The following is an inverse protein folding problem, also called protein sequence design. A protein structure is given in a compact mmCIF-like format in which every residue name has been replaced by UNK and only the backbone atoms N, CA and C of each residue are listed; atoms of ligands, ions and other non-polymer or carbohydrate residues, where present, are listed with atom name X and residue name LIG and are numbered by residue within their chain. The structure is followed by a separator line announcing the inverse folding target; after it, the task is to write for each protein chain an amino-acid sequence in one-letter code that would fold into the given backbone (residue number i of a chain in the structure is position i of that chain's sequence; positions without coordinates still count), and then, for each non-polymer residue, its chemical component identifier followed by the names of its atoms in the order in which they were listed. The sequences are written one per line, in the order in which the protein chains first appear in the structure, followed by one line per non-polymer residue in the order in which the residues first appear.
data_IF_916900504690
#
_entry.id   IF_916900504690
#
_cell.length_a   1.000
_cell.length_b   1.000
_cell.length_c   1.000
_cell.angle_alpha   90.00
_cell.angle_beta   90.00
_cell.angle_gamma   90.00
#
_symmetry.space_group_name_H-M   'P 1'
#
loop_
_entity.id
_entity.type
_entity.pdbx_description
1 polymer ?
#
# COMPACT_ATOMS: atom_id res chain seq x y z
N UNK A 1 24.02 3.37 -23.86
CA UNK A 1 22.41 3.08 -23.64
C UNK A 1 20.83 3.40 -24.62
N UNK A 2 20.44 2.64 -25.14
CA UNK A 2 19.84 2.71 -26.12
C UNK A 2 18.26 3.56 -25.28
N UNK A 3 17.86 4.67 -25.39
CA UNK A 3 16.03 4.54 -24.75
C UNK A 3 15.33 3.90 -24.83
N UNK A 4 14.20 3.70 -24.47
CA UNK A 4 13.01 2.63 -25.20
C UNK A 4 11.98 3.72 -25.89
N UNK A 5 10.86 3.21 -26.55
CA UNK A 5 10.08 3.96 -27.31
C UNK A 5 9.57 4.85 -26.80
N UNK A 6 9.73 6.22 -27.15
CA UNK A 6 8.98 7.43 -26.46
C UNK A 6 7.28 7.09 -26.27
N UNK A 7 6.84 7.37 -25.06
CA UNK A 7 5.68 6.59 -24.99
C UNK A 7 4.88 8.17 -25.40
N UNK A 8 5.03 9.62 -25.31
CA UNK A 8 4.44 10.31 -25.10
C UNK A 8 3.88 10.75 -26.86
N UNK A 9 3.97 10.59 -28.01
CA UNK A 9 3.37 10.30 -29.30
C UNK A 9 2.22 9.31 -29.11
N UNK A 10 2.62 8.17 -28.57
CA UNK A 10 1.15 7.36 -28.27
C UNK A 10 0.16 7.93 -27.05
N UNK A 11 0.72 7.54 -25.72
CA UNK A 11 0.15 8.32 -24.84
C UNK A 11 -1.02 9.87 -25.46
N UNK A 12 -0.23 10.67 -25.78
CA UNK A 12 -1.00 11.74 -26.66
C UNK A 12 -1.79 11.81 -27.24
N UNK A 13 -2.44 10.70 -28.22
CA UNK A 13 -3.60 9.73 -29.37
C UNK A 13 -4.53 9.77 -28.20
N UNK A 14 -4.05 8.71 -26.80
CA UNK A 14 -5.28 8.25 -25.86
C UNK A 14 -5.99 9.22 -25.26
N UNK A 15 -6.82 10.18 -25.50
CA UNK A 15 -7.16 11.33 -24.75
C UNK A 15 -8.04 11.00 -23.80
N UNK A 16 -8.82 9.57 -23.35
CA UNK A 16 -9.71 9.05 -22.15
C UNK A 16 -8.83 8.00 -21.65
N UNK A 17 -7.28 8.07 -21.67
CA UNK A 17 -6.40 7.02 -20.87
C UNK A 17 -6.66 7.48 -19.16
N UNK A 18 -7.34 6.69 -18.67
CA UNK A 18 -7.35 7.27 -16.65
C UNK A 18 -6.19 6.02 -15.95
N UNK A 19 -5.98 5.13 -16.62
CA UNK A 19 -4.76 4.08 -16.35
C UNK A 19 -3.46 4.05 -17.27
N UNK A 20 -2.27 4.36 -16.72
CA UNK A 20 -1.31 3.98 -17.64
C UNK A 20 -0.10 3.34 -16.51
N UNK A 21 0.12 1.76 -17.19
CA UNK A 21 1.09 0.88 -16.36
C UNK A 21 1.40 0.82 -17.64
N UNK A 22 3.29 1.37 -16.66
CA UNK A 22 4.47 0.91 -17.51
C UNK A 22 5.48 -0.04 -17.05
N UNK A 23 6.36 -0.91 -17.60
CA UNK A 23 7.34 -1.35 -17.25
C UNK A 23 8.15 -1.44 -17.53
N UNK A 24 9.67 -0.84 -17.46
CA UNK A 24 10.98 -1.46 -18.29
C UNK A 24 11.36 -2.55 -18.04
N UNK A 25 10.82 -3.68 -18.48
CA UNK A 25 11.53 -4.84 -18.40
C UNK A 25 12.01 -5.63 -19.97
N UNK A 26 13.08 -6.61 -19.68
CA UNK A 26 13.63 -7.67 -20.43
C UNK A 26 12.73 -8.94 -20.75
N UNK A 27 12.29 -9.35 -21.35
CA UNK A 27 11.52 -11.03 -21.53
C UNK A 27 12.46 -11.31 -22.57
N UNK A 28 12.74 -12.62 -22.90
CA UNK A 28 12.66 -13.39 -24.06
C UNK A 28 14.31 -13.13 -24.43
N UNK A 29 15.30 -13.05 -23.72
CA UNK A 29 16.55 -12.40 -24.08
C UNK A 29 17.48 -13.62 -24.36
N UNK A 30 18.54 -13.80 -25.56
CA UNK A 30 19.43 -14.88 -25.49
C UNK A 30 20.61 -14.88 -24.58
N UNK A 31 21.74 -15.74 -24.72
CA UNK A 31 22.61 -16.08 -23.91
C UNK A 31 23.70 -14.42 -23.99
N UNK A 32 23.94 -14.10 -25.05
CA UNK A 32 24.41 -12.46 -25.21
C UNK A 32 23.35 -11.22 -24.44
N UNK A 33 23.25 -11.49 -23.62
CA UNK A 33 22.64 -10.13 -23.04
C UNK A 33 22.99 -9.39 -21.64
N UNK A 34 23.21 -8.35 -22.27
CA UNK A 34 23.48 -7.60 -20.99
C UNK A 34 23.02 -6.64 -20.73
N UNK A 35 22.43 -6.42 -19.18
CA UNK A 35 21.23 -5.48 -18.27
C UNK A 35 21.61 -4.30 -19.10
N UNK A 36 22.60 -4.10 -18.80
CA UNK A 36 22.99 -2.17 -19.05
C UNK A 36 22.63 -1.88 -19.96
N UNK A 37 21.88 -2.78 -21.12
CA UNK A 37 21.63 -1.79 -22.57
C UNK A 37 19.92 -1.94 -22.54
N UNK A 38 19.22 -2.04 -21.55
CA UNK A 38 17.94 -1.73 -21.48
C UNK A 38 17.44 -1.31 -20.37
N UNK A 39 18.25 -0.60 -19.39
CA UNK A 39 17.69 0.04 -18.09
C UNK A 39 17.03 0.94 -18.60
N UNK A 40 15.64 1.40 -17.48
CA UNK A 40 14.89 2.46 -17.02
C UNK A 40 16.12 3.93 -17.45
N UNK A 41 15.91 4.66 -18.46
CA UNK A 41 17.07 5.38 -18.61
C UNK A 41 16.54 6.71 -18.09
N UNK A 42 17.28 8.22 -18.07
CA UNK A 42 16.68 9.25 -17.72
C UNK A 42 15.89 9.85 -18.61
N UNK A 43 16.23 10.11 -19.69
CA UNK A 43 15.54 9.72 -20.70
C UNK A 43 14.41 9.63 -20.76
N UNK A 44 13.70 8.27 -20.48
CA UNK A 44 12.76 7.32 -20.75
C UNK A 44 11.75 7.90 -19.66
N UNK A 45 12.90 8.30 -18.21
CA UNK A 45 11.66 8.70 -17.07
C UNK A 45 11.37 10.63 -17.55
N UNK A 46 11.73 11.48 -18.29
CA UNK A 46 11.61 12.58 -19.02
C UNK A 46 10.36 12.29 -20.18
N UNK A 47 10.54 11.50 -21.01
CA UNK A 47 9.71 11.44 -21.69
C UNK A 47 8.35 10.81 -21.60
N UNK A 48 8.26 9.91 -20.06
CA UNK A 48 7.21 9.25 -19.01
C UNK A 48 6.39 10.49 -18.71
N UNK A 49 7.52 11.91 -17.84
CA UNK A 49 6.79 12.41 -17.29
C UNK A 49 5.84 13.62 -17.99
N UNK A 50 6.79 13.84 -19.67
CA UNK A 50 5.72 14.80 -20.84
C UNK A 50 4.49 14.34 -21.15
N UNK A 51 4.70 13.12 -21.40
CA UNK A 51 3.49 12.29 -21.40
C UNK A 51 2.40 12.37 -20.37
N UNK A 52 2.44 12.50 -19.15
CA UNK A 52 2.04 12.67 -17.57
C UNK A 52 1.11 13.49 -17.88
N UNK A 53 1.93 14.76 -17.86
CA UNK A 53 1.76 16.05 -17.54
C UNK A 53 0.92 16.78 -18.44
N UNK A 54 0.68 16.08 -20.07
CA UNK A 54 -0.12 16.81 -21.06
C UNK A 54 -1.14 15.05 -20.85
N UNK A 55 -1.41 14.86 -19.92
CA UNK A 55 -2.96 13.75 -19.49
C UNK A 55 -3.33 14.17 -18.66
N UNK A 56 -4.32 15.37 -18.12
CA UNK A 56 -4.93 16.05 -16.77
C UNK A 56 -6.24 14.79 -16.68
N UNK A 57 -6.20 13.67 -17.14
CA UNK A 57 -7.27 12.30 -17.20
C UNK A 57 -6.59 11.23 -16.44
N UNK A 58 -5.66 10.94 -16.52
CA UNK A 58 -4.85 10.12 -15.88
C UNK A 58 -5.14 10.28 -14.29
N UNK A 59 -5.78 8.87 -13.73
CA UNK A 59 -6.19 9.05 -12.30
C UNK A 59 -5.40 7.75 -11.86
N UNK A 60 -4.48 6.75 -12.52
CA UNK A 60 -4.05 5.31 -12.18
C UNK A 60 -2.41 5.18 -12.98
N UNK A 61 -1.44 5.18 -11.81
CA UNK A 61 -0.22 5.31 -12.54
C UNK A 61 0.90 3.72 -11.90
N UNK A 62 1.35 2.79 -13.16
CA UNK A 62 1.75 2.11 -12.40
C UNK A 62 3.34 1.84 -13.24
N UNK A 63 4.30 2.18 -12.41
CA UNK A 63 5.75 2.08 -12.61
C UNK A 63 6.46 1.18 -11.42
N UNK A 64 6.33 -0.06 -12.48
CA UNK A 64 6.68 -1.73 -11.60
C UNK A 64 7.70 -2.25 -12.26
N UNK A 65 8.60 -2.82 -11.72
CA UNK A 65 9.44 -3.15 -11.55
C UNK A 65 10.76 -2.70 -12.99
N UNK A 66 11.10 -1.69 -12.97
CA UNK A 66 11.80 -0.22 -13.80
C UNK A 66 12.70 -0.17 -13.16
N UNK A 67 13.44 -0.77 -12.71
CA UNK A 67 14.24 -0.62 -11.57
C UNK A 67 14.53 1.37 -11.80
N UNK A 68 13.64 1.65 -10.66
CA UNK A 68 13.50 3.38 -11.21
C UNK A 68 14.24 3.71 -9.70
N UNK A 69 15.55 4.09 -9.59
CA UNK A 69 15.89 4.75 -8.50
C UNK A 69 15.46 5.91 -7.77
N UNK A 70 16.16 6.75 -6.75
CA UNK A 70 15.64 7.80 -5.48
C UNK A 70 16.01 8.97 -7.22
N UNK A 71 16.58 9.44 -7.66
CA UNK A 71 16.90 10.34 -8.74
C UNK A 71 15.45 10.44 -9.54
N UNK A 72 15.66 9.08 -10.14
CA UNK A 72 14.35 9.39 -10.80
C UNK A 72 12.99 9.28 -10.45
N UNK A 73 13.26 8.69 -9.34
CA UNK A 73 11.45 9.23 -8.75
C UNK A 73 11.38 10.39 -8.13
N UNK A 74 12.33 11.34 -7.98
CA UNK A 74 12.24 12.43 -7.04
C UNK A 74 11.61 12.93 -8.99
N UNK A 75 12.32 12.94 -10.12
CA UNK A 75 11.79 13.62 -10.94
C UNK A 75 10.74 13.57 -11.19
N UNK A 76 9.98 12.25 -11.29
CA UNK A 76 8.96 11.99 -11.34
C UNK A 76 7.92 12.43 -10.29
N UNK A 77 8.42 12.88 -9.07
CA UNK A 77 7.31 13.34 -8.17
C UNK A 77 7.35 15.15 -8.24
N UNK A 78 8.70 15.39 -8.75
CA UNK A 78 8.35 16.93 -9.21
C UNK A 78 7.35 17.01 -11.06
N UNK A 79 7.12 16.11 -11.48
CA UNK A 79 6.41 16.15 -12.83
C UNK A 79 5.08 15.79 -11.96
N UNK A 80 4.34 14.67 -11.38
CA UNK A 80 3.28 14.57 -10.49
C UNK A 80 2.88 15.44 -9.26
N UNK A 81 3.50 16.28 -9.26
CA UNK A 81 3.27 17.12 -8.03
C UNK A 81 1.43 18.00 -7.73
N UNK A 82 1.43 18.68 -9.00
CA UNK A 82 -0.15 19.17 -9.01
C UNK A 82 -0.93 18.47 -10.26
N UNK A 83 -0.47 16.85 -10.35
CA UNK A 83 -1.17 16.37 -11.52
C UNK A 83 -3.09 16.52 -10.64
N UNK A 84 -3.86 17.01 -11.46
CA UNK A 84 -5.06 17.13 -11.20
C UNK A 84 -6.28 16.41 -10.98
N UNK A 85 -5.55 14.70 -11.41
CA UNK A 85 -6.36 13.48 -10.89
C UNK A 85 -5.79 12.30 -10.55
N UNK A 86 -4.49 12.69 -9.93
CA UNK A 86 -3.90 11.27 -10.15
C UNK A 86 -4.61 11.34 -8.47
N UNK A 87 -5.02 9.54 -8.60
CA UNK A 87 -5.42 8.80 -7.45
C UNK A 87 -4.49 7.78 -6.67
N UNK A 88 -4.36 6.71 -7.73
CA UNK A 88 -3.18 5.82 -7.67
C UNK A 88 -1.90 5.36 -7.88
N UNK A 89 -1.13 5.28 -7.11
CA UNK A 89 0.64 5.31 -8.14
C UNK A 89 1.09 4.33 -6.97
N UNK A 90 1.79 3.50 -8.10
CA UNK A 90 2.54 2.18 -7.85
C UNK A 90 3.60 1.97 -8.26
N UNK A 91 4.80 2.09 -7.52
CA UNK A 91 5.75 2.15 -7.75
C UNK A 91 6.73 0.80 -7.21
N UNK A 92 5.87 0.03 -6.88
CA UNK A 92 6.70 -1.26 -6.06
C UNK A 92 7.46 -2.06 -6.92
N UNK A 93 8.78 -2.36 -6.49
CA UNK A 93 9.75 -3.63 -6.97
C UNK A 93 10.35 -2.72 -7.72
N UNK A 94 10.35 -1.28 -7.35
CA UNK A 94 11.88 -0.63 -7.25
C UNK A 94 12.74 -0.60 -6.59
N UNK A 95 14.05 0.39 -6.92
CA UNK A 95 15.20 1.21 -6.24
C UNK A 95 14.65 2.25 -5.29
N UNK A 96 13.81 2.58 -4.95
CA UNK A 96 13.65 4.49 -4.79
C UNK A 96 14.20 4.24 -3.73
N UNK A 97 14.54 3.56 -2.64
CA UNK A 97 15.06 4.14 -1.35
C UNK A 97 14.68 5.30 -0.56
N UNK A 98 15.57 5.79 0.48
CA UNK A 98 14.80 6.45 1.56
C UNK A 98 15.23 8.05 1.01
N UNK A 99 15.59 8.19 -0.42
CA UNK A 99 15.55 9.98 -0.76
C UNK A 99 14.28 9.87 -2.01
N UNK A 100 14.08 8.88 -2.25
CA UNK A 100 13.04 8.87 -3.33
C UNK A 100 11.90 9.35 -2.46
N UNK A 101 11.70 7.78 -1.17
CA UNK A 101 10.75 8.15 -0.26
C UNK A 101 10.32 9.66 0.15
N UNK A 102 11.62 10.42 0.44
CA UNK A 102 11.26 11.90 1.32
C UNK A 102 10.98 12.54 0.13
N UNK A 103 10.75 12.57 -1.02
CA UNK A 103 10.08 13.06 -2.32
C UNK A 103 8.86 12.24 -2.17
N UNK A 104 8.55 11.24 -2.51
CA UNK A 104 7.09 10.70 -2.50
C UNK A 104 6.31 11.46 -1.14
N UNK A 105 7.38 11.64 0.38
CA UNK A 105 6.42 12.05 1.38
C UNK A 105 5.89 13.25 1.27
N UNK A 106 6.97 14.23 0.30
CA UNK A 106 6.40 15.86 -0.01
C UNK A 106 5.28 16.06 -0.97
N UNK A 107 4.68 14.80 -1.59
CA UNK A 107 4.25 14.64 -2.44
C UNK A 107 2.64 14.50 -1.68
N UNK A 108 2.63 13.34 -0.88
CA UNK A 108 1.50 12.92 -0.31
C UNK A 108 1.15 14.17 0.78
N UNK A 109 2.07 14.75 1.63
CA UNK A 109 1.81 15.91 2.26
C UNK A 109 1.47 16.98 1.89
N UNK A 110 1.41 17.37 0.15
CA UNK A 110 0.90 18.84 -0.30
C UNK A 110 -0.45 18.50 -0.70
N UNK A 111 -0.61 19.02 -2.24
CA UNK A 111 -1.95 19.44 -2.70
C UNK A 111 -2.42 17.99 -3.71
N UNK A 112 -1.34 17.22 -3.37
CA UNK A 112 -1.88 15.84 -4.62
C UNK A 112 -3.17 15.12 -3.87
N UNK A 113 -3.93 14.73 -4.67
CA UNK A 113 -5.09 13.30 -4.64
C UNK A 113 -4.82 12.52 -4.13
N UNK A 114 -3.64 11.79 -4.25
CA UNK A 114 -3.67 10.63 -3.96
C UNK A 114 -4.11 10.07 -2.92
N UNK A 115 -4.93 8.84 -3.12
CA UNK A 115 -5.45 8.14 -2.14
C UNK A 115 -4.67 6.58 -2.30
N UNK A 116 -4.00 6.22 -3.18
CA UNK A 116 -3.40 5.04 -2.91
C UNK A 116 -2.01 4.91 -3.23
N UNK A 117 -1.15 4.35 -2.50
CA UNK A 117 0.18 4.47 -2.63
C UNK A 117 0.92 3.26 -2.27
N UNK A 118 1.58 2.60 -3.22
CA UNK A 118 2.24 1.08 -3.23
C UNK A 118 3.75 1.39 -3.58
N UNK A 119 4.41 1.12 -2.81
CA UNK A 119 5.94 1.26 -2.48
C UNK A 119 6.22 -0.52 -1.92
N UNK A 120 6.00 -1.13 -2.29
CA UNK A 120 6.66 -2.70 -1.56
C UNK A 120 7.55 -2.78 -2.92
N UNK A 121 8.54 -3.32 -1.55
CA UNK A 121 9.92 -3.99 -2.52
C UNK A 121 11.02 -2.62 -3.13
N UNK A 122 11.03 -1.64 -2.32
CA UNK A 122 11.82 -0.47 -2.72
C UNK A 122 13.07 0.56 -2.09
N UNK A 123 13.54 -1.07 -0.71
CA UNK A 123 15.03 -0.68 -0.30
C UNK A 123 14.40 0.43 0.73
N UNK A 124 13.39 1.06 0.69
CA UNK A 124 13.22 2.07 2.14
C UNK A 124 13.67 1.37 3.26
N UNK A 125 14.61 2.32 4.22
CA UNK A 125 15.30 1.82 5.41
C UNK A 125 14.22 3.05 6.36
N UNK A 126 14.67 2.73 7.44
CA UNK A 126 13.86 3.61 8.70
C UNK A 126 13.97 5.05 8.56
N UNK A 127 15.03 5.99 7.48
CA UNK A 127 14.79 7.18 7.32
C UNK A 127 13.78 7.62 6.10
N UNK A 128 13.48 6.25 5.30
CA UNK A 128 12.23 6.68 4.24
C UNK A 128 10.97 6.35 5.10
N UNK A 129 10.89 6.08 6.13
CA UNK A 129 9.82 5.64 6.27
C UNK A 129 9.07 6.57 7.75
N UNK A 130 10.25 7.11 8.71
CA UNK A 130 10.05 8.14 9.46
C UNK A 130 9.71 9.60 8.27
N UNK A 131 10.34 9.74 7.27
CA UNK A 131 9.75 11.21 5.98
C UNK A 131 8.46 10.57 5.86
N UNK A 132 7.96 9.65 5.19
CA UNK A 132 6.66 8.82 5.37
C UNK A 132 5.50 9.63 6.39
N UNK A 133 6.14 8.55 7.71
CA UNK A 133 5.22 9.20 8.85
C UNK A 133 4.98 10.64 9.09
N UNK A 134 6.22 11.75 8.88
CA UNK A 134 6.16 13.05 9.15
C UNK A 134 4.83 13.46 7.66
N UNK A 135 4.88 13.00 6.98
CA UNK A 135 3.66 13.48 5.69
C UNK A 135 2.42 12.88 6.29
N UNK A 136 2.30 11.38 6.71
CA UNK A 136 1.10 11.04 7.62
C UNK A 136 0.46 11.30 8.74
N UNK A 137 1.07 11.89 9.34
CA UNK A 137 0.38 13.37 10.55
C UNK A 137 -0.16 14.35 9.84
N UNK A 138 0.33 15.20 8.72
CA UNK A 138 -0.57 15.85 8.00
C UNK A 138 -2.00 15.81 7.95
N UNK A 139 -3.05 16.79 8.68
CA UNK A 139 -4.14 16.92 7.87
C UNK A 139 -4.57 17.10 6.82
N UNK A 140 -3.98 17.45 5.44
CA UNK A 140 -3.55 17.23 3.98
C UNK A 140 -3.34 16.32 3.67
N UNK A 141 -3.10 14.83 4.31
CA UNK A 141 -2.76 13.72 3.78
C UNK A 141 -4.00 12.84 3.64
N UNK A 142 -4.31 12.82 2.09
CA UNK A 142 -5.72 11.94 1.75
C UNK A 142 -5.53 10.48 1.65
N UNK A 143 -4.45 10.48 1.76
CA UNK A 143 -4.13 8.45 1.46
C UNK A 143 -5.53 7.76 2.57
N UNK A 144 -5.33 6.68 1.70
CA UNK A 144 -6.45 5.47 2.28
C UNK A 144 -5.78 4.49 2.25
N UNK A 145 -4.85 4.06 1.33
CA UNK A 145 -4.17 2.62 1.33
C UNK A 145 -2.36 3.11 1.22
N UNK A 146 -2.06 2.69 2.14
CA UNK A 146 -0.34 2.23 1.93
C UNK A 146 0.48 1.20 2.03
N UNK A 147 1.06 1.27 0.85
CA UNK A 147 2.01 -0.59 1.23
C UNK A 147 3.64 -0.04 1.01
N UNK A 148 3.65 -0.62 1.99
CA UNK A 148 4.99 -0.70 2.48
C UNK A 148 5.72 -1.82 2.66
N UNK A 149 5.51 -3.50 2.07
CA UNK A 149 5.99 -4.55 2.38
C UNK A 149 7.11 -4.50 1.86
N UNK A 150 7.74 -5.59 2.30
CA UNK A 150 9.47 -6.01 1.65
C UNK A 150 10.40 -5.01 1.73
N UNK A 151 10.34 -3.99 2.56
CA UNK A 151 11.31 -2.69 2.85
C UNK A 151 12.33 -3.45 4.17
N UNK A 152 12.87 -2.38 4.80
CA UNK A 152 13.71 -2.47 5.78
C UNK A 152 13.77 -0.82 6.93
N UNK A 153 12.41 -0.88 6.89
CA UNK A 153 12.10 -0.03 7.75
C UNK A 153 12.64 -0.07 9.34
N UNK A 154 12.68 -0.68 9.87
CA UNK A 154 13.44 -1.73 10.80
C UNK A 154 12.12 -0.70 12.28
N UNK A 155 12.99 -1.15 13.12
CA UNK A 155 11.46 -0.75 14.45
C UNK A 155 11.29 1.14 14.81
N UNK A 156 12.45 1.63 14.48
CA UNK A 156 12.95 3.10 14.03
C UNK A 156 11.77 3.54 13.25
N UNK A 157 11.46 3.09 11.98
CA UNK A 157 10.63 3.81 10.70
C UNK A 157 9.04 2.92 10.99
N UNK A 158 8.65 1.59 11.74
CA UNK A 158 7.58 1.39 12.10
C UNK A 158 7.05 2.03 13.06
N UNK A 159 7.54 2.47 13.71
CA UNK A 159 7.42 3.21 15.46
C UNK A 159 7.06 4.81 14.86
N UNK A 160 7.56 4.85 14.16
CA UNK A 160 7.39 6.72 13.14
C UNK A 160 6.40 6.57 12.67
N UNK A 161 5.61 5.39 11.78
CA UNK A 161 4.46 5.44 11.09
C UNK A 161 3.59 5.28 12.38
N UNK A 162 3.54 4.27 13.05
CA UNK A 162 2.55 3.83 14.49
C UNK A 162 2.37 5.44 15.05
N UNK A 163 3.21 6.22 15.43
CA UNK A 163 2.97 7.63 16.05
C UNK A 163 2.12 8.16 15.34
N UNK A 164 2.28 8.07 13.97
CA UNK A 164 1.73 9.08 12.82
C UNK A 164 0.26 8.82 12.55
N UNK A 165 0.03 7.89 12.72
CA UNK A 165 -1.57 7.25 12.99
C UNK A 165 -2.37 7.33 14.05
N UNK A 166 -1.84 7.69 15.12
CA UNK A 166 -2.04 8.51 16.02
C UNK A 166 -3.08 9.73 15.71
N UNK A 167 -2.55 10.33 14.67
CA UNK A 167 -3.05 11.75 14.56
C UNK A 167 -3.72 11.65 13.12
N UNK A 168 -3.24 10.57 12.07
CA UNK A 168 -3.73 10.14 10.76
C UNK A 168 -5.47 10.03 11.05
N UNK A 169 -6.57 11.11 10.13
CA UNK A 169 -7.79 10.17 10.19
C UNK A 169 -7.85 9.65 8.46
N UNK A 170 -7.16 9.96 7.93
CA UNK A 170 -7.54 9.33 6.25
C UNK A 170 -7.24 8.04 6.06
N UNK A 171 -6.03 7.17 6.58
CA UNK A 171 -5.52 6.02 6.36
C UNK A 171 -6.48 4.69 6.66
N UNK A 172 -6.95 3.89 5.81
CA UNK A 172 -7.88 2.97 6.14
C UNK A 172 -6.96 1.52 5.96
N UNK A 173 -6.27 1.22 5.42
CA UNK A 173 -5.47 0.65 5.16
C UNK A 173 -3.98 0.20 4.88
N UNK A 174 -3.01 0.00 6.00
CA UNK A 174 -1.37 -0.46 5.89
C UNK A 174 -1.01 -1.66 5.85
N UNK A 175 0.08 -1.51 4.71
CA UNK A 175 0.80 -2.85 5.05
C UNK A 175 2.41 -2.64 5.38
N UNK A 176 2.70 -3.77 6.17
CA UNK A 176 3.95 -3.21 6.38
C UNK A 176 4.78 -4.59 7.13
N UNK A 177 3.96 -5.51 6.46
CA UNK A 177 4.51 -7.14 5.89
C UNK A 177 5.99 -6.88 5.96
N UNK A 178 6.87 -8.01 6.17
CA UNK A 178 8.53 -8.31 5.80
C UNK A 178 9.17 -6.95 5.94
N UNK A 179 9.07 -6.02 7.04
CA UNK A 179 10.22 -4.88 7.44
C UNK A 179 10.95 -4.53 8.42
N UNK A 180 11.64 -6.06 9.22
CA UNK A 180 12.22 -6.11 9.83
C UNK A 180 11.93 -5.49 11.38
N UNK A 181 10.29 -5.25 11.63
CA UNK A 181 9.71 -4.51 12.69
C UNK A 181 10.20 -5.61 14.18
N UNK A 182 10.24 -5.17 15.26
CA UNK A 182 10.68 -5.82 16.45
C UNK A 182 9.17 -5.50 17.64
N UNK A 183 9.40 -5.90 18.85
CA UNK A 183 8.48 -5.86 19.91
C UNK A 183 8.31 -4.46 20.15
N UNK A 184 9.32 -3.51 19.64
CA UNK A 184 9.01 -2.43 20.25
C UNK A 184 8.08 -1.12 19.30
N UNK A 185 7.78 -1.69 18.19
CA UNK A 185 7.34 -0.86 17.16
C UNK A 185 5.48 -1.53 17.20
N UNK A 186 5.55 -3.15 17.75
CA UNK A 186 4.53 -3.70 18.32
C UNK A 186 3.73 -2.69 19.52
N UNK A 187 4.37 -2.30 20.50
CA UNK A 187 4.22 -1.55 21.91
C UNK A 187 3.43 -0.10 20.92
N UNK A 188 3.59 0.77 19.60
CA UNK A 188 3.20 1.51 19.39
C UNK A 188 1.69 1.41 18.83
N UNK A 189 2.07 0.04 17.94
CA UNK A 189 0.51 -0.20 17.17
C UNK A 189 0.09 -0.74 17.90
N UNK A 190 -0.05 -1.42 19.31
CA UNK A 190 -0.96 -1.61 20.63
C UNK A 190 -1.96 -0.30 20.73
N UNK A 191 -0.88 0.96 20.96
CA UNK A 191 -1.74 2.09 21.05
C UNK A 191 -2.73 2.43 19.76
N UNK A 192 -2.14 2.68 18.70
CA UNK A 192 -3.00 2.72 17.31
C UNK A 192 -4.37 1.71 17.49
N UNK A 193 -4.26 0.49 17.78
CA UNK A 193 -5.34 -0.21 17.87
C UNK A 193 -6.12 0.39 18.76
N UNK A 194 -6.12 0.60 20.19
CA UNK A 194 -6.89 1.06 20.80
C UNK A 194 -7.53 2.31 21.09
N UNK A 195 -6.66 3.67 20.32
CA UNK A 195 -7.38 4.91 19.86
C UNK A 195 -7.60 5.19 18.70
N UNK A 196 -7.20 4.51 17.56
CA UNK A 196 -7.45 4.80 15.88
C UNK A 196 -8.54 4.31 15.55
N UNK A 197 -9.47 4.79 15.22
CA UNK A 197 -10.83 4.61 14.88
C UNK A 197 -10.96 4.93 13.03
N UNK A 198 -9.91 4.86 12.75
CA UNK A 198 -9.91 5.10 10.95
C UNK A 198 -9.37 3.91 10.24
N UNK A 199 -8.15 3.40 10.78
CA UNK A 199 -7.57 2.74 10.44
C UNK A 199 -8.34 1.12 10.33
N UNK A 200 -8.78 0.31 9.56
CA UNK A 200 -9.55 -1.02 9.41
C UNK A 200 -8.52 -2.61 8.99
N UNK A 201 -7.43 -2.32 7.99
CA UNK A 201 -6.72 -3.41 7.75
C UNK A 201 -5.41 -2.68 8.27
N UNK A 202 -5.14 -3.78 8.96
CA UNK A 202 -3.04 -3.79 9.26
C UNK A 202 -2.32 -5.13 8.89
N UNK A 203 -1.39 -4.82 8.35
CA UNK A 203 -0.66 -6.26 8.13
C UNK A 203 0.50 -6.12 8.57
N UNK A 204 1.30 -6.89 9.55
CA UNK A 204 2.31 -7.01 10.20
C UNK A 204 2.81 -8.04 10.17
N UNK A 205 2.15 -8.88 9.31
CA UNK A 205 3.36 -10.43 9.27
C UNK A 205 4.74 -9.98 8.72
N UNK A 206 5.25 -11.32 9.02
CA UNK A 206 6.85 -11.54 8.80
C UNK A 206 7.60 -10.72 9.29
N UNK A 207 7.70 -10.27 10.38
CA UNK A 207 7.93 -9.29 11.47
C UNK A 207 8.22 -10.14 12.21
N UNK A 208 9.03 -9.89 13.48
CA UNK A 208 9.63 -10.28 14.31
C UNK A 208 9.05 -9.68 16.11
N UNK A 209 8.01 -9.66 16.10
CA UNK A 209 7.56 -8.91 17.38
C UNK A 209 6.95 -9.64 18.46
N UNK A 210 7.38 -10.67 18.05
CA UNK A 210 7.62 -12.15 19.72
C UNK A 210 6.56 -11.97 20.27
N UNK A 211 6.04 -12.50 21.40
CA UNK A 211 4.91 -13.06 22.32
C UNK A 211 4.76 -12.09 22.97
N UNK A 212 5.94 -11.12 23.72
CA UNK A 212 5.24 -9.78 24.17
C UNK A 212 4.78 -8.54 23.47
N UNK A 213 5.42 -8.79 22.06
CA UNK A 213 4.97 -7.49 21.24
C UNK A 213 3.23 -8.36 20.60
N UNK A 214 3.19 -9.46 20.27
CA UNK A 214 1.16 -9.73 20.71
C UNK A 214 0.58 -9.93 21.76
N UNK A 215 1.18 -9.76 23.11
CA UNK A 215 0.23 -9.62 23.78
C UNK A 215 -0.12 -8.23 23.93
N UNK A 216 0.97 -7.33 23.39
CA UNK A 216 0.55 -5.92 23.74
C UNK A 216 -0.27 -5.71 22.48
N UNK A 217 -0.56 -6.03 21.45
CA UNK A 217 -1.17 -6.14 20.60
C UNK A 217 -2.60 -6.31 20.82
N UNK A 218 -3.05 -8.01 21.50
CA UNK A 218 -3.95 -8.48 21.94
C UNK A 218 -4.78 -7.28 22.94
N UNK A 219 -3.58 -6.39 23.70
CA UNK A 219 -4.58 -5.05 24.66
C UNK A 219 -4.62 -3.95 24.18
N UNK A 220 -4.43 -3.87 22.83
CA UNK A 220 -4.67 -2.79 22.40
C UNK A 220 -6.21 -3.17 21.27
N UNK A 221 -6.01 -4.27 20.98
CA UNK A 221 -7.37 -5.04 20.88
C UNK A 221 -8.60 -5.06 21.06
N UNK A 222 -8.80 -5.12 22.48
CA UNK A 222 -9.57 -5.62 23.49
C UNK A 222 -10.56 -4.71 23.38
N UNK A 223 -11.05 -3.48 22.81
CA UNK A 223 -11.70 -2.23 23.24
C UNK A 223 -11.61 -1.83 21.65
N UNK A 224 -11.40 -2.26 20.47
CA UNK A 224 -11.22 -1.75 19.26
C UNK A 224 -12.71 -2.55 18.63
N UNK A 225 -13.11 -1.66 17.66
CA UNK A 225 -14.07 -1.90 16.83
C UNK A 225 -14.47 -1.56 15.21
N UNK A 226 -13.33 -1.29 15.19
CA UNK A 226 -13.08 -0.13 13.72
C UNK A 226 -12.17 -1.33 12.64
N UNK A 227 -11.37 -2.39 13.16
CA UNK A 227 -10.38 -3.33 12.85
C UNK A 227 -11.26 -3.88 12.36
N UNK A 228 -10.80 -4.37 11.31
CA UNK A 228 -11.50 -5.61 10.09
C UNK A 228 -10.37 -6.71 9.90
N UNK A 229 -9.70 -6.57 9.66
CA UNK A 229 -7.97 -7.33 9.23
C UNK A 229 -7.14 -6.72 10.28
N UNK A 230 -6.24 -8.00 10.70
CA UNK A 230 -5.25 -7.58 11.06
C UNK A 230 -4.41 -9.18 11.12
N UNK A 231 -3.24 -9.24 9.93
CA UNK A 231 -2.39 -9.96 9.72
C UNK A 231 -1.12 -10.10 10.70
N UNK A 232 -1.02 -10.84 11.41
CA UNK A 232 0.41 -11.17 12.46
C UNK A 232 0.81 -12.94 12.17
N UNK A 233 0.73 -13.09 11.33
CA UNK A 233 1.44 -14.63 10.91
C UNK A 233 2.66 -14.39 10.84
N UNK A 234 3.41 -15.36 11.28
CA UNK A 234 5.35 -15.35 11.12
C UNK A 234 5.46 -14.06 12.13
N UNK A 235 5.14 -13.51 12.72
CA UNK A 235 5.23 -12.52 13.79
C UNK A 235 6.04 -13.05 15.10
N UNK A 236 5.99 -14.26 15.39
CA UNK A 236 6.47 -15.18 16.89
C UNK A 236 5.94 -14.77 17.91
N UNK A 237 4.71 -14.78 17.74
CA UNK A 237 3.37 -14.19 19.09
C UNK A 237 2.82 -15.73 19.21
N UNK A 238 2.05 -15.04 20.25
CA UNK A 238 1.31 -16.52 21.50
C UNK A 238 0.07 -16.66 20.69
N UNK A 239 0.28 -17.78 20.42
CA UNK A 239 -1.02 -18.85 20.15
C UNK A 239 -2.69 -18.12 20.41
N UNK A 240 -2.32 -17.86 21.59
CA UNK A 240 -3.79 -16.96 22.59
C UNK A 240 -3.97 -15.73 22.59
N UNK A 241 -2.50 -15.28 22.35
CA UNK A 241 -2.89 -13.44 21.82
C UNK A 241 -3.87 -13.46 20.47
N UNK A 242 -3.33 -14.34 18.84
CA UNK A 242 -3.71 -14.34 17.72
C UNK A 242 -4.79 -14.81 17.86
N UNK A 243 -5.14 -15.43 18.74
CA UNK A 243 -6.61 -16.15 18.49
C UNK A 243 -7.55 -15.17 19.63
N UNK A 244 -7.69 -14.63 20.29
CA UNK A 244 -7.90 -13.70 20.85
C UNK A 244 -8.21 -12.20 19.75
N UNK A 245 -7.20 -12.14 19.44
CA UNK A 245 -7.38 -11.06 18.32
C UNK A 245 -8.31 -11.35 17.24
N UNK A 246 -8.17 -12.55 16.63
CA UNK A 246 -9.03 -13.02 15.89
C UNK A 246 -10.69 -13.10 15.79
N UNK A 247 -10.86 -13.77 17.49
CA UNK A 247 -12.15 -13.32 17.69
C UNK A 247 -12.71 -12.04 17.88
N UNK A 248 -12.33 -10.99 17.93
CA UNK A 248 -12.19 -9.29 18.37
C UNK A 248 -12.74 -9.09 16.68
N UNK A 249 -11.97 -9.81 16.02
CA UNK A 249 -11.90 -9.36 14.33
C UNK A 249 -13.28 -9.88 13.81
N UNK A 250 -13.83 -10.82 14.00
CA UNK A 250 -15.10 -11.35 13.76
C UNK A 250 -16.21 -10.84 14.58
N UNK A 251 -16.01 -10.60 15.71
CA UNK A 251 -16.94 -9.11 16.30
C UNK A 251 -17.42 -7.98 15.89
N UNK A 252 -16.12 -7.45 15.32
CA UNK A 252 -16.10 -6.28 14.43
C UNK A 252 -16.97 -5.97 13.07
N UNK A 253 -16.48 -7.51 12.73
CA UNK A 253 -17.01 -7.56 11.08
C UNK A 253 -18.67 -7.74 11.54
N UNK A 254 -18.91 -8.53 12.16
CA UNK A 254 -20.30 -8.80 12.56
C UNK A 254 -21.07 -7.66 13.52
N UNK A 255 -20.60 -6.85 13.73
CA UNK A 255 -21.21 -5.76 14.09
C UNK A 255 -21.36 -4.94 12.99
N UNK A 256 -20.25 -4.72 11.69
CA UNK A 256 -20.22 -3.84 10.32
C UNK A 256 -21.86 -4.68 9.83
N UNK A 257 -21.67 -5.78 9.73
CA UNK A 257 -22.36 -6.38 9.19
C UNK A 257 -24.07 -5.89 9.58
N UNK A 258 -24.43 -6.23 10.69
CA UNK A 258 -25.61 -5.73 11.57
C UNK A 258 -25.90 -4.55 11.25
N UNK A 259 -25.18 -3.39 11.55
CA UNK A 259 -25.40 -1.80 11.05
C UNK A 259 -25.83 -1.67 9.54
N UNK A 260 -25.17 -2.87 8.77
CA UNK A 260 -25.68 -2.52 7.08
C UNK A 260 -26.93 -3.27 6.84
N UNK A 261 -27.05 -4.10 7.49
CA UNK A 261 -29.01 -4.78 7.52
C UNK A 261 -29.60 -3.89 8.15
N UNK A 262 -29.32 -3.04 9.52
CA UNK A 262 -30.55 -2.50 10.15
C UNK A 262 -30.17 -1.46 9.37
N UNK A 263 -29.14 -0.34 8.62
CA UNK A 263 -29.58 0.76 7.63
C UNK A 263 -30.67 0.19 6.26
N UNK A 264 -30.01 -0.50 5.89
CA UNK A 264 -30.98 -1.23 4.41
C UNK A 264 -32.44 -1.38 4.79
N UNK A 265 -32.77 -1.96 6.03
CA UNK A 265 -34.33 -2.13 6.75
C UNK A 265 -35.02 -0.56 6.76
N UNK A 266 -33.63 0.24 7.77
CA UNK A 266 -34.94 1.64 7.65
C UNK A 266 -34.68 2.23 6.56
N UNK A 267 -33.65 2.64 5.33
CA UNK A 267 -33.55 2.82 4.08
C UNK A 267 -35.51 1.93 3.05
N UNK A 268 -35.93 0.96 3.49
CA UNK A 268 -36.67 0.20 2.39
C UNK A 268 -38.05 0.53 3.13
N UNK A 269 -38.09 0.82 4.51
CA UNK A 269 -39.38 1.42 5.37
C UNK A 269 -39.60 3.39 4.99
N UNK A 270 -38.72 3.79 4.34
CA UNK A 270 -39.13 5.44 4.04
C UNK A 270 -39.14 5.42 2.92
N UNK A 271 -39.07 4.17 1.83
CA UNK A 271 -39.24 4.13 0.13
C UNK A 271 -40.47 4.02 -0.09
N UNK A 272 -41.44 3.64 0.99
CA UNK A 272 -42.67 2.88 0.52
C UNK A 272 -43.62 4.17 0.99
N UNK A 273 -43.29 5.56 0.69
CA UNK A 273 -44.31 6.56 0.71
C UNK A 273 -43.25 7.56 0.11
N UNK A 274 -42.36 7.06 -0.79
CA UNK A 274 -42.13 8.70 -2.10
C UNK A 274 -41.26 7.81 -2.79
N UNK A 275 -41.51 8.17 -4.45
CA UNK A 275 -40.84 8.07 -5.59
C UNK A 275 -39.39 7.76 -5.68
N UNK A 276 -39.15 6.49 -6.85
CA UNK A 276 -38.13 5.90 -6.89
C UNK A 276 -37.46 6.66 -7.41
N UNK A 277 -35.53 6.97 -7.11
CA UNK A 277 -35.05 7.38 -8.06
C UNK A 277 -34.00 5.92 -7.73
N UNK A 278 -33.24 5.43 -8.66
CA UNK A 278 -31.98 4.44 -8.06
C UNK A 278 -30.91 4.86 -7.76
N UNK A 279 -30.37 4.73 -6.41
CA UNK A 279 -29.01 5.10 -6.24
C UNK A 279 -28.20 3.99 -6.50
N UNK A 280 -27.23 3.48 -7.24
CA UNK A 280 -26.58 2.88 -7.31
C UNK A 280 -25.78 2.03 -6.38
N UNK A 281 -26.03 0.54 -5.85
CA UNK A 281 -24.82 0.33 -4.88
C UNK A 281 -23.67 -0.13 -5.73
N UNK A 282 -22.57 0.02 -5.21
CA UNK A 282 -21.31 -0.40 -5.78
C UNK A 282 -21.39 -2.35 -5.74
N UNK A 283 -21.34 -2.88 -6.78
CA UNK A 283 -21.14 -4.45 -6.86
C UNK A 283 -19.45 -4.42 -5.72
N UNK A 284 -19.69 -5.50 -4.51
CA UNK A 284 -18.74 -5.82 -4.14
C UNK A 284 -19.17 -6.92 -2.91
N UNK A 285 -19.07 -8.07 -3.26
CA UNK A 285 -18.67 -9.31 -2.18
C UNK A 285 -20.21 -10.12 -1.92
N UNK A 286 -20.42 -11.21 -2.57
CA UNK A 286 -21.41 -12.25 -2.14
C UNK A 286 -21.01 -12.98 -1.15
N UNK A 287 -22.10 -13.28 -0.80
CA UNK A 287 -21.87 -14.38 0.91
C UNK A 287 -20.78 -15.14 1.09
N UNK A 288 -20.58 -15.29 2.04
CA UNK A 288 -19.31 -16.15 2.68
C UNK A 288 -20.10 -17.57 2.80
N UNK A 289 -20.57 -18.66 2.35
CA UNK A 289 -20.40 -20.10 2.75
C UNK A 289 -19.20 -20.74 2.42
N UNK A 290 -18.86 -21.28 3.74
CA UNK A 290 -17.78 -22.35 3.86
C UNK A 290 -17.16 -22.96 2.24
N UNK A 291 -15.62 -22.44 2.80
CA UNK A 291 -14.47 -22.94 1.54
C UNK A 291 -13.42 -22.95 2.79
N UNK A 292 -13.25 -24.06 3.78
CA UNK A 292 -11.82 -24.66 3.82
C UNK A 292 -11.26 -24.83 2.54
N UNK A 293 -10.49 -24.01 1.82
CA UNK A 293 -9.48 -24.56 0.91
C UNK A 293 -8.54 -22.89 0.24
N UNK A 294 -7.29 -23.50 1.08
CA UNK A 294 -6.46 -22.76 0.44
C UNK A 294 -6.64 -22.30 -1.41
N UNK A 295 -6.44 -20.25 -1.46
CA UNK A 295 -6.91 -20.08 -2.86
C UNK A 295 -7.09 -18.38 -2.71
N UNK A 296 -5.38 -18.20 -2.90
CA UNK A 296 -5.11 -16.61 -4.06
C UNK A 296 -5.71 -15.63 -3.29
N UNK A 297 -4.96 -14.86 -2.55
CA UNK A 297 -4.94 -13.16 -3.14
C UNK A 297 -4.52 -13.14 -4.08
N UNK A 298 -5.40 -11.65 -4.56
CA UNK A 298 -4.80 -11.04 -5.97
C UNK A 298 -3.82 -10.43 -5.29
N UNK A 299 -2.77 -11.09 -5.57
CA UNK A 299 -1.36 -10.72 -5.63
C UNK A 299 -0.82 -11.53 -6.19
N UNK A 300 0.02 -11.55 -7.45
CA UNK A 300 0.78 -12.74 -7.82
C UNK A 300 1.94 -12.64 -7.45
N UNK A 301 2.29 -13.77 -6.09
CA UNK A 301 3.54 -14.14 -6.12
C UNK A 301 3.44 -15.62 -6.65
N UNK A 302 4.65 -15.42 -7.59
CA UNK A 302 5.06 -16.14 -7.65
C UNK A 302 6.42 -16.50 -8.69
N UNK A 303 7.59 -17.12 -7.17
CA UNK A 303 8.70 -17.69 -8.09
C UNK A 303 9.81 -17.43 -6.72
N UNK A 304 9.82 -18.20 -5.50
CA UNK A 304 11.07 -18.43 -5.19
C UNK A 304 10.78 -19.67 -5.77
N UNK A 305 12.63 -19.46 -6.40
CA UNK A 305 13.25 -20.44 -7.52
C UNK A 305 14.72 -20.22 -7.51
N UNK A 306 15.60 -20.87 -7.05
CA UNK A 306 17.23 -21.09 -7.21
C UNK A 306 17.66 -20.15 -6.55
N UNK A 307 18.30 -20.19 -5.48
CA UNK A 307 19.89 -19.40 -5.10
C UNK A 307 20.48 -20.86 -5.38
N UNK A 308 21.87 -20.84 -6.58
CA UNK A 308 22.99 -21.54 -6.31
C UNK A 308 24.07 -20.98 -5.76
N UNK A 309 24.66 -21.93 -4.78
CA UNK A 309 25.92 -21.43 -4.25
C UNK A 309 26.69 -20.54 -3.55
N UNK A 310 26.07 -20.64 -2.22
CA UNK A 310 27.55 -20.85 -1.59
C UNK A 310 27.85 -21.84 -1.94
N UNK A 311 29.66 -22.08 -1.93
CA UNK A 311 30.61 -22.99 -2.07
C UNK A 311 31.43 -22.59 -1.11
N UNK A 312 31.62 -22.72 -0.02
CA UNK A 312 33.14 -22.73 0.62
C UNK A 312 34.48 -23.23 0.18
N UNK A 313 35.19 -22.63 -0.23
CA UNK A 313 36.68 -22.50 -0.03
C UNK A 313 36.91 -21.33 -0.32
#
# INVERSE_FOLDING_TARGET
MVDHVELGPVVGKLKHLEELAVSFTVKDCGMNFEWSMFQFTSQDCIGLCKAIQNHPVIRILHITRSHMDSDRCRVLVDCIMEHPSLECLDLSHNFIGDRGARALSKLIAGRSKLKNLNLANNRLQATGGLALAHALAKKSCLLRTLNLRLNRLRDDGGTAIAKSLLRNSSLKELNLAANDLNQNAAIYFAHVLAHNKTLTHLDLSNNQLGVDGSQKLQEGMARNGTMLHLDLRFTGGSQEAEYSICQQIEKNQDNLRQARLDYSRTVKTDVTGGNLEAFNVPAGITSVANRHTVGTSVFPDAFLGANPGISSA
#
